data_IF_243912372807
#
_entry.id   IF_243912372807
#
_cell.length_a   1.000
_cell.length_b   1.000
_cell.length_c   1.000
_cell.angle_alpha   90.00
_cell.angle_beta   90.00
_cell.angle_gamma   90.00
#
_symmetry.space_group_name_H-M   'P 1'
#
loop_
_entity.id
_entity.type
_entity.pdbx_description
1 polymer ?
#
# COMPACT_ATOMS: atom_id res chain seq x y z
N UNK A 1 17.28 -10.19 -2.12
CA UNK A 1 16.23 -10.83 -2.41
C UNK A 1 14.64 -10.10 -1.97
N UNK A 2 14.36 -9.22 -2.35
CA UNK A 2 13.29 -8.44 -2.40
C UNK A 2 12.35 -9.20 -2.08
N UNK A 3 11.95 -8.46 -0.55
CA UNK A 3 11.03 -8.90 0.32
C UNK A 3 9.51 -8.60 -0.08
N UNK A 4 9.19 -9.30 -1.03
CA UNK A 4 7.81 -9.23 -1.24
C UNK A 4 6.80 -8.88 0.09
N UNK A 5 6.43 -7.87 -0.15
CA UNK A 5 5.11 -7.13 1.19
C UNK A 5 3.83 -7.06 0.29
N UNK A 6 2.80 -7.88 0.37
CA UNK A 6 1.66 -8.12 0.30
C UNK A 6 1.01 -7.13 1.10
N UNK A 7 -0.38 -6.15 0.35
CA UNK A 7 -1.32 -5.56 1.14
C UNK A 7 -2.63 -6.62 1.10
N UNK A 8 -2.84 -6.49 2.77
CA UNK A 8 -4.28 -7.90 2.68
C UNK A 8 -5.17 -6.90 2.73
N UNK A 9 -6.30 -7.59 1.88
CA UNK A 9 -7.80 -7.14 2.47
C UNK A 9 -8.65 -8.20 3.34
N UNK A 10 -9.70 -7.65 4.13
CA UNK A 10 -10.63 -8.27 5.01
C UNK A 10 -11.81 -7.19 4.83
N UNK A 11 -12.89 -8.30 5.62
CA UNK A 11 -13.91 -6.94 5.87
C UNK A 11 -14.66 -6.42 6.95
N UNK A 12 -15.30 -5.04 7.37
CA UNK A 12 -15.90 -4.63 8.63
C UNK A 12 -17.18 -4.04 8.32
N UNK A 13 -17.67 -4.04 8.99
CA UNK A 13 -19.30 -3.76 9.43
C UNK A 13 -19.04 -2.22 9.58
N UNK A 14 -19.94 -1.36 9.20
CA UNK A 14 -20.10 0.09 9.55
C UNK A 14 -21.14 0.48 8.83
N UNK A 15 -22.37 1.02 10.32
CA UNK A 15 -23.72 1.31 9.74
C UNK A 15 -24.44 0.23 8.69
N UNK A 16 -24.48 -0.80 9.17
CA UNK A 16 -25.11 -1.84 8.93
C UNK A 16 -24.49 -2.37 6.87
N UNK A 17 -23.53 -1.88 6.71
CA UNK A 17 -23.02 -1.84 5.61
C UNK A 17 -21.25 -2.66 5.68
N UNK A 18 -21.24 -3.52 4.60
CA UNK A 18 -19.65 -4.53 4.84
C UNK A 18 -18.77 -3.57 3.35
N UNK A 19 -17.72 -3.26 4.19
CA UNK A 19 -16.79 -2.44 4.05
C UNK A 19 -15.69 -3.39 3.44
N UNK A 20 -14.61 -3.10 2.82
CA UNK A 20 -13.32 -3.47 2.76
C UNK A 20 -12.18 -2.97 3.24
N UNK A 21 -11.42 -3.17 4.70
CA UNK A 21 -10.23 -2.95 4.79
C UNK A 21 -8.74 -3.34 4.21
N UNK A 22 -8.04 -2.66 4.29
CA UNK A 22 -6.59 -2.81 3.67
C UNK A 22 -5.15 -2.75 4.32
N UNK A 23 -4.80 -3.76 4.12
CA UNK A 23 -3.40 -3.42 5.69
C UNK A 23 -2.17 -4.26 5.06
N UNK A 24 -1.35 -4.09 5.66
CA UNK A 24 0.10 -4.61 5.42
C UNK A 24 0.16 -5.55 7.15
N UNK A 25 0.21 -6.89 6.71
CA UNK A 25 0.98 -7.58 8.27
C UNK A 25 2.73 -7.38 8.52
N UNK A 26 2.73 -7.36 9.69
CA UNK A 26 4.58 -7.37 9.33
C UNK A 26 4.95 -7.61 11.21
N UNK A 27 6.37 -7.82 11.61
CA UNK A 27 6.75 -7.72 12.73
C UNK A 27 7.73 -6.51 12.95
N UNK A 28 7.85 -5.43 13.34
CA UNK A 28 8.85 -4.40 14.05
C UNK A 28 9.16 -5.08 15.63
N UNK A 29 10.33 -5.05 16.08
CA UNK A 29 11.15 -5.34 17.22
C UNK A 29 10.34 -6.69 17.63
N UNK A 30 10.20 -7.55 16.94
CA UNK A 30 9.26 -8.56 17.52
C UNK A 30 7.72 -8.51 17.71
N UNK A 31 7.49 -7.50 17.89
CA UNK A 31 5.92 -7.33 18.17
C UNK A 31 5.20 -7.29 16.82
N UNK A 32 3.99 -7.80 16.74
CA UNK A 32 3.03 -7.64 14.96
C UNK A 32 2.31 -6.10 15.12
N UNK A 33 2.72 -6.16 14.07
CA UNK A 33 2.00 -4.97 13.51
C UNK A 33 1.42 -4.75 12.47
N UNK A 34 0.19 -3.95 12.16
CA UNK A 34 -0.74 -3.73 10.76
C UNK A 34 -0.61 -2.34 10.88
N UNK A 35 -0.53 -2.27 9.57
CA UNK A 35 -0.46 -0.92 9.14
C UNK A 35 -1.61 -0.48 7.81
N UNK A 36 -2.56 0.36 8.60
CA UNK A 36 -3.78 0.70 7.54
C UNK A 36 -3.49 1.14 6.40
N UNK A 37 -3.68 0.80 4.91
CA UNK A 37 -3.69 1.54 3.38
C UNK A 37 -4.67 1.23 3.11
N UNK A 38 -5.13 2.68 2.37
CA UNK A 38 -5.81 3.26 1.76
C UNK A 38 -5.64 4.37 0.23
N UNK A 39 -6.40 4.37 -0.67
CA UNK A 39 -6.14 5.04 -1.68
C UNK A 39 -6.33 6.80 -1.16
N UNK A 40 -6.00 7.49 -2.18
CA UNK A 40 -5.75 8.87 -2.40
C UNK A 40 -6.82 9.81 -1.98
N UNK A 41 -8.16 9.41 -2.32
CA UNK A 41 -9.25 9.60 -2.23
C UNK A 41 -10.61 8.34 -2.61
N UNK A 42 -11.62 9.03 -2.46
CA UNK A 42 -12.51 7.82 -2.43
C UNK A 42 -12.99 7.05 -3.39
N UNK A 43 -12.40 7.84 -4.43
CA UNK A 43 -13.06 7.14 -5.68
C UNK A 43 -12.05 5.66 -6.11
N UNK A 44 -10.40 5.92 -5.07
CA UNK A 44 -9.99 4.68 -5.30
C UNK A 44 -10.25 3.43 -5.18
N UNK A 45 -11.17 3.67 -3.99
CA UNK A 45 -11.52 2.38 -3.36
C UNK A 45 -12.18 1.66 -4.39
N UNK A 46 -13.06 1.99 -6.00
CA UNK A 46 -13.26 0.97 -6.78
C UNK A 46 -12.13 0.44 -7.34
N UNK A 47 -11.26 1.73 -7.85
CA UNK A 47 -9.87 0.98 -8.39
C UNK A 47 -9.11 -0.54 -7.69
N UNK A 48 -9.15 -0.12 -6.00
CA UNK A 48 -9.04 -1.45 -5.31
C UNK A 48 -9.52 -2.59 -5.40
N UNK A 49 -11.24 -2.57 -5.64
CA UNK A 49 -12.05 -3.50 -5.95
C UNK A 49 -11.77 -4.38 -7.21
N UNK A 50 -11.39 -3.16 -8.33
CA UNK A 50 -10.74 -3.82 -9.60
C UNK A 50 -9.60 -4.45 -9.42
N UNK A 51 -8.56 -3.79 -8.90
CA UNK A 51 -6.86 -4.44 -8.65
C UNK A 51 -7.07 -5.83 -8.24
N UNK A 52 -7.56 -6.28 -6.37
CA UNK A 52 -7.49 -7.13 -6.25
C UNK A 52 -8.62 -8.14 -6.97
N UNK A 53 -10.38 -7.88 -7.79
CA UNK A 53 -11.03 -9.09 -8.26
C UNK A 53 -10.98 -9.66 -7.06
N UNK A 54 -11.13 -10.89 -6.91
CA UNK A 54 -11.63 -11.82 -6.03
C UNK A 54 -10.74 -12.19 -5.21
N UNK A 55 -9.28 -11.50 -5.12
CA UNK A 55 -8.38 -11.35 -3.92
C UNK A 55 -8.01 -11.47 -2.95
N UNK A 56 -7.41 -12.18 -2.20
CA UNK A 56 -7.76 -11.39 -0.59
C UNK A 56 -6.34 -10.82 -0.40
N UNK A 57 -4.80 -10.37 -1.59
CA UNK A 57 -3.73 -10.11 -0.86
C UNK A 57 -3.47 -9.36 -2.62
N UNK A 58 -3.29 -8.52 -2.10
CA UNK A 58 -1.89 -7.85 -3.69
C UNK A 58 -0.59 -7.21 -3.57
N UNK A 59 0.34 -7.43 -3.85
CA UNK A 59 1.30 -7.01 -4.02
C UNK A 59 1.65 -5.27 -4.02
N UNK A 60 2.69 -4.89 -2.63
CA UNK A 60 2.78 -3.91 -2.44
C UNK A 60 3.98 -3.39 -3.43
N UNK A 61 3.62 -1.77 -4.60
CA UNK A 61 4.92 -1.80 -5.35
C UNK A 61 5.57 -0.95 -4.73
N UNK A 62 6.68 -0.29 -4.93
CA UNK A 62 7.53 0.87 -4.50
C UNK A 62 8.02 1.42 -5.59
N UNK A 63 7.48 2.79 -5.93
CA UNK A 63 7.93 3.89 -6.76
C UNK A 63 9.01 5.02 -6.49
N UNK A 64 10.53 4.97 -6.19
CA UNK A 64 11.49 5.68 -5.48
C UNK A 64 10.70 7.23 -6.85
N UNK A 65 11.35 8.32 -5.91
CA UNK A 65 10.57 9.35 -6.57
C UNK A 65 12.33 10.81 -6.02
N UNK A 66 12.66 11.59 -6.53
CA UNK A 66 13.02 12.41 -6.27
C UNK A 66 13.21 13.87 -6.77
N UNK A 67 12.66 14.71 -5.54
CA UNK A 67 12.06 15.88 -6.29
C UNK A 67 13.11 17.24 -5.87
N UNK A 68 13.62 17.79 -6.66
CA UNK A 68 14.64 19.14 -7.09
C UNK A 68 13.93 20.21 -6.59
N UNK A 69 13.92 20.56 -5.72
CA UNK A 69 13.07 22.08 -5.40
C UNK A 69 14.12 23.38 -5.81
N UNK A 70 13.77 23.77 -7.33
CA UNK A 70 15.07 24.63 -8.04
C UNK A 70 14.99 25.99 -7.70
N UNK A 71 14.26 26.59 -6.85
CA UNK A 71 14.15 27.47 -5.85
C UNK A 71 14.93 27.55 -4.59
N UNK A 72 14.93 26.34 -3.70
CA UNK A 72 15.60 26.14 -2.35
C UNK A 72 16.73 25.39 -2.77
N UNK A 73 17.11 24.70 -3.87
CA UNK A 73 18.12 23.77 -4.17
C UNK A 73 18.02 22.16 -3.32
N UNK A 74 16.48 22.60 -2.66
CA UNK A 74 16.39 20.80 -1.39
C UNK A 74 16.32 19.80 -2.35
N UNK A 75 16.73 18.60 -2.25
CA UNK A 75 16.16 17.47 -2.83
C UNK A 75 15.29 16.87 -1.84
N UNK A 76 13.93 16.20 -1.87
CA UNK A 76 13.41 15.45 -1.08
C UNK A 76 13.14 14.05 -2.29
N UNK A 77 13.86 13.45 -1.46
CA UNK A 77 13.30 12.04 -1.71
C UNK A 77 12.15 11.17 -1.23
N UNK A 78 11.81 9.84 -1.57
CA UNK A 78 10.91 9.12 -0.38
C UNK A 78 10.55 7.90 -2.14
N UNK A 79 9.47 7.09 -1.47
CA UNK A 79 8.52 6.09 -1.82
C UNK A 79 6.96 6.60 -2.08
N UNK A 80 6.94 6.79 -3.31
CA UNK A 80 5.27 6.59 -3.26
C UNK A 80 5.08 4.76 -3.47
N UNK A 81 4.01 4.34 -3.10
CA UNK A 81 3.19 3.18 -2.81
C UNK A 81 2.62 2.80 -3.84
N UNK A 82 2.00 1.45 -4.59
CA UNK A 82 1.16 1.35 -4.75
C UNK A 82 0.55 -0.33 -4.49
N UNK A 83 -0.81 -0.58 -5.06
CA UNK A 83 -1.11 -2.29 -5.11
C UNK A 83 -1.17 -3.02 -6.21
N UNK A 84 -0.53 -4.01 -6.94
CA UNK A 84 -0.76 -4.23 -7.61
C UNK A 84 -0.34 -6.13 -8.19
N UNK A 85 -1.80 -6.16 -9.11
CA UNK A 85 -1.93 -7.25 -9.23
C UNK A 85 -1.96 -7.82 -10.47
N UNK A 86 -2.13 -8.96 -11.83
CA UNK A 86 -1.51 -9.71 -12.72
C UNK A 86 -2.86 -10.54 -13.42
N UNK A 87 -3.72 -10.27 -14.12
CA UNK A 87 -4.45 -10.91 -14.48
C UNK A 87 -4.09 -12.43 -14.67
N UNK A 88 -4.68 -13.35 -14.46
CA UNK A 88 -4.11 -14.51 -14.98
C UNK A 88 -4.00 -15.11 -16.46
N UNK A 89 -5.44 -14.64 -17.01
CA UNK A 89 -5.71 -15.58 -18.61
C UNK A 89 -5.48 -14.45 -19.39
N UNK A 90 -5.00 -13.07 -19.02
CA UNK A 90 -4.85 -11.69 -20.08
C UNK A 90 -3.59 -11.38 -19.64
N UNK A 91 -3.00 -11.43 -18.33
CA UNK A 91 -1.18 -10.89 -18.54
C UNK A 91 -1.88 -9.34 -17.90
N UNK A 92 -2.88 -8.96 -18.17
CA UNK A 92 -2.98 -7.29 -17.93
C UNK A 92 -2.59 -6.90 -16.22
N UNK A 93 -1.35 -5.48 -16.48
CA UNK A 93 -1.18 -5.42 -15.25
C UNK A 93 -2.56 -4.23 -14.75
N UNK A 94 -3.03 -4.42 -13.00
CA UNK A 94 -3.91 -3.63 -12.59
C UNK A 94 -3.00 -3.37 -11.28
N UNK A 95 -3.07 -1.58 -11.09
CA UNK A 95 -2.24 -0.98 -10.20
C UNK A 95 -3.31 -0.02 -9.69
N UNK A 96 -3.49 0.85 -8.85
CA UNK A 96 -3.89 1.58 -7.63
C UNK A 96 -2.78 2.26 -6.66
N UNK A 97 -2.61 3.35 -7.03
CA UNK A 97 -1.87 4.25 -5.97
C UNK A 97 -2.00 4.26 -4.61
N UNK A 98 -1.61 3.76 -3.67
CA UNK A 98 -2.04 4.18 -2.48
C UNK A 98 -1.17 4.88 -1.00
N UNK A 99 -1.45 4.99 -0.17
CA UNK A 99 -0.64 5.60 0.89
C UNK A 99 -0.90 5.32 2.57
N UNK A 100 -0.33 5.21 3.30
CA UNK A 100 -0.68 5.02 4.29
C UNK A 100 -2.07 6.12 5.40
N UNK A 101 -2.74 5.34 5.92
CA UNK A 101 -3.82 5.97 6.64
C UNK A 101 -3.55 7.14 7.42
N UNK A 102 -2.68 6.81 8.28
CA UNK A 102 -2.02 7.29 9.23
C UNK A 102 -0.64 7.99 9.38
N UNK A 103 -0.28 9.27 9.80
CA UNK A 103 0.90 9.11 10.44
C UNK A 103 2.00 7.74 10.93
N UNK A 104 1.61 7.34 12.06
CA UNK A 104 2.03 6.27 12.50
C UNK A 104 2.04 4.89 12.00
N UNK A 105 0.92 4.77 10.87
CA UNK A 105 0.82 3.89 10.04
C UNK A 105 2.27 3.84 8.87
N UNK A 106 2.41 4.96 8.28
CA UNK A 106 3.01 5.62 7.64
C UNK A 106 4.92 5.32 8.49
N UNK A 107 4.91 5.37 9.73
CA UNK A 107 6.16 5.25 10.27
C UNK A 107 6.39 3.61 10.62
N UNK A 108 5.91 2.98 10.68
CA UNK A 108 5.81 1.86 10.57
C UNK A 108 6.36 1.08 9.58
N UNK A 109 5.33 1.71 8.56
CA UNK A 109 5.30 0.80 7.06
C UNK A 109 6.98 1.45 6.92
N UNK A 110 7.54 2.29 7.23
CA UNK A 110 9.08 2.61 6.78
C UNK A 110 9.51 1.83 8.02
N UNK A 111 9.14 1.54 8.67
CA UNK A 111 10.14 0.25 9.67
C UNK A 111 10.21 -0.29 9.29
N UNK A 112 9.13 -1.29 8.34
CA UNK A 112 9.40 -2.59 7.81
C UNK A 112 9.69 -2.84 6.55
N UNK A 113 9.73 -1.53 6.22
CA UNK A 113 11.08 -1.08 4.74
C UNK A 113 11.99 -0.96 4.69
N UNK A 114 12.80 -0.49 5.91
CA UNK A 114 14.11 -0.48 6.32
C UNK A 114 14.78 -1.81 6.57
N UNK A 115 14.04 -2.70 6.87
CA UNK A 115 14.42 -4.25 7.02
C UNK A 115 14.69 -5.09 5.92
N UNK A 116 13.90 -4.05 4.60
CA UNK A 116 14.47 -4.85 3.57
C UNK A 116 15.76 -4.65 2.94
N UNK A 117 16.56 -3.74 3.50
CA UNK A 117 17.66 -3.28 2.55
C UNK A 117 18.96 -3.85 3.10
#
# INVERSE_FOLDING_TARGET
MDKQIFVERDTYVKNEKTYFSYFIKGKVRGKDVRVAIVPPDNGGYTLLDIVYGDEMKAELTLKPYEIKDEKTGKVISGNSYGVKTVDKETGEIYECPVKAFRSSDKTILNMLLSKSA
#
